data_IF_456543140629
#
_entry.id   IF_456543140629
#
_cell.length_a   1.000
_cell.length_b   1.000
_cell.length_c   1.000
_cell.angle_alpha   90.00
_cell.angle_beta   90.00
_cell.angle_gamma   90.00
#
_symmetry.space_group_name_H-M   'P 1'
#
loop_
_entity.id
_entity.type
_entity.pdbx_description
1 polymer ?
#
# COMPACT_ATOMS: atom_id res chain seq x y z
N UNK A 1 17.43 15.12 1.86
CA UNK A 1 16.44 15.33 0.58
C UNK A 1 14.89 15.34 1.38
N UNK A 2 14.22 15.96 0.95
CA UNK A 2 12.50 15.66 1.39
C UNK A 2 11.98 15.19 0.58
N UNK A 3 11.22 14.33 0.74
CA UNK A 3 9.93 13.98 -0.50
C UNK A 3 8.70 15.27 -0.91
N UNK A 4 8.45 15.42 -2.04
CA UNK A 4 7.60 16.54 -2.44
C UNK A 4 6.17 16.11 -2.20
N UNK A 5 5.55 17.47 -1.86
CA UNK A 5 4.11 17.65 -1.30
C UNK A 5 3.61 17.99 -2.80
N UNK A 6 2.33 17.00 -3.44
CA UNK A 6 1.43 17.02 -3.99
C UNK A 6 0.03 17.73 -3.26
N UNK A 7 0.14 18.90 -3.93
CA UNK A 7 -1.50 19.87 -3.43
C UNK A 7 -2.34 19.47 -3.97
N UNK A 8 -3.81 19.18 -4.09
CA UNK A 8 -4.99 18.69 -4.95
C UNK A 8 -5.67 19.58 -4.59
N UNK A 9 -5.76 20.86 -4.31
CA UNK A 9 -6.53 21.77 -4.71
C UNK A 9 -6.69 22.60 -5.70
N UNK A 10 -7.67 22.26 -6.52
CA UNK A 10 -8.30 22.62 -7.83
C UNK A 10 -7.75 21.31 -8.75
N UNK A 11 -7.32 20.23 -8.08
CA UNK A 11 -7.16 19.00 -8.92
C UNK A 11 -7.74 17.88 -8.32
N UNK A 12 -8.60 17.91 -7.23
CA UNK A 12 -9.41 16.81 -6.77
C UNK A 12 -10.85 16.18 -7.43
N UNK A 13 -11.09 17.13 -8.94
CA UNK A 13 -11.89 16.58 -9.55
C UNK A 13 -11.60 16.58 -11.24
N UNK A 14 -12.19 15.62 -11.69
CA UNK A 14 -12.01 15.59 -13.52
C UNK A 14 -11.96 17.12 -14.05
N UNK A 15 -10.73 17.14 -14.68
CA UNK A 15 -11.04 18.14 -15.50
C UNK A 15 -10.44 19.50 -15.29
N UNK A 16 -10.11 19.46 -13.39
CA UNK A 16 -9.83 20.18 -12.53
C UNK A 16 -8.90 21.75 -12.89
N UNK A 17 -8.82 22.60 -12.63
CA UNK A 17 -8.00 23.79 -13.10
C UNK A 17 -6.53 23.53 -12.98
N UNK A 18 -6.23 22.69 -11.93
CA UNK A 18 -5.24 22.51 -11.84
C UNK A 18 -4.68 21.47 -11.94
N UNK A 19 -5.19 20.13 -12.62
CA UNK A 19 -5.13 19.02 -12.85
C UNK A 19 -3.66 18.88 -13.74
N UNK A 20 -3.33 19.58 -14.49
CA UNK A 20 -1.79 19.21 -15.20
C UNK A 20 -0.52 19.59 -14.32
N UNK A 21 -0.78 20.81 -13.77
CA UNK A 21 0.41 21.06 -12.87
C UNK A 21 0.29 19.68 -11.98
N UNK A 22 -0.35 19.58 -11.33
CA UNK A 22 -0.30 18.35 -10.52
C UNK A 22 0.44 17.23 -10.83
N UNK A 23 -0.70 16.96 -12.37
CA UNK A 23 0.15 15.59 -12.81
C UNK A 23 1.58 15.85 -13.19
N UNK A 24 2.52 17.04 -13.57
CA UNK A 24 3.60 16.83 -13.89
C UNK A 24 4.34 16.86 -12.24
N UNK A 25 4.20 17.73 -11.35
CA UNK A 25 4.66 17.35 -10.08
C UNK A 25 4.61 15.41 -9.73
N UNK A 26 3.29 15.16 -10.09
CA UNK A 26 3.53 13.54 -10.09
C UNK A 26 4.56 12.99 -10.82
N UNK A 27 4.38 13.21 -11.98
CA UNK A 27 5.67 12.74 -12.95
C UNK A 27 7.13 13.05 -12.46
N UNK A 28 7.93 14.04 -11.65
CA UNK A 28 8.97 14.32 -11.77
C UNK A 28 9.18 13.45 -10.00
N UNK A 29 7.58 13.23 -9.07
CA UNK A 29 8.06 12.23 -7.82
C UNK A 29 8.41 10.65 -8.45
N UNK A 30 7.27 10.58 -9.38
CA UNK A 30 7.35 8.89 -9.86
C UNK A 30 8.79 8.78 -10.53
N UNK A 31 9.54 9.50 -11.80
CA UNK A 31 10.50 9.60 -11.57
C UNK A 31 11.70 9.62 -10.93
N UNK A 32 11.17 10.42 -9.73
CA UNK A 32 12.56 9.78 -8.36
C UNK A 32 12.42 8.98 -7.74
N UNK A 33 11.25 8.78 -6.87
CA UNK A 33 11.65 8.00 -5.78
C UNK A 33 10.56 7.21 -5.86
N UNK A 34 9.06 7.50 -6.64
CA UNK A 34 7.78 6.94 -6.52
C UNK A 34 7.20 7.33 -5.13
N UNK A 35 7.90 7.98 -4.07
CA UNK A 35 7.15 8.30 -3.22
C UNK A 35 7.12 10.17 -2.95
N UNK A 36 5.74 10.52 -2.47
CA UNK A 36 5.15 11.46 -2.37
C UNK A 36 4.12 12.06 -0.78
N UNK A 37 4.33 13.48 -0.78
CA UNK A 37 2.90 13.36 0.46
C UNK A 37 1.80 13.94 -0.68
N UNK A 38 0.59 13.90 -0.39
CA UNK A 38 -0.34 13.86 -0.89
C UNK A 38 -1.61 15.14 0.35
N UNK A 39 -1.70 16.62 -0.02
CA UNK A 39 -2.16 17.58 0.58
C UNK A 39 -4.01 17.40 0.28
N UNK A 40 -4.53 18.55 1.10
CA UNK A 40 -5.96 18.66 0.27
C UNK A 40 -7.00 17.84 -0.28
N UNK A 41 -6.36 16.42 0.44
CA UNK A 41 -6.82 15.30 -0.28
C UNK A 41 -8.51 14.45 -0.39
N UNK A 42 -9.22 15.34 -0.09
CA UNK A 42 -10.75 15.25 0.04
C UNK A 42 -11.16 14.70 1.49
N UNK A 43 -10.46 13.82 2.08
CA UNK A 43 -10.72 12.77 3.15
C UNK A 43 -11.01 13.74 4.48
N UNK A 44 -11.76 13.59 5.32
CA UNK A 44 -12.12 13.92 6.46
C UNK A 44 -11.22 13.72 7.65
N UNK A 45 -10.45 14.92 8.16
CA UNK A 45 -9.93 14.68 9.44
C UNK A 45 -10.15 13.88 10.47
N UNK A 46 -11.49 14.10 10.64
CA UNK A 46 -12.07 13.34 11.67
C UNK A 46 -12.01 12.10 11.40
N UNK A 47 -12.67 11.66 10.44
CA UNK A 47 -12.70 10.05 9.76
C UNK A 47 -11.15 9.69 9.68
N UNK A 48 -10.28 9.82 9.32
CA UNK A 48 -8.89 9.65 9.17
C UNK A 48 -8.52 9.18 11.24
N UNK A 49 -8.87 10.41 11.76
CA UNK A 49 -8.59 10.14 13.51
C UNK A 49 -9.43 8.94 13.79
N UNK A 50 -10.46 8.92 13.79
CA UNK A 50 -11.49 7.76 14.23
C UNK A 50 -10.73 6.09 13.60
N UNK A 51 -10.30 6.24 12.44
CA UNK A 51 -9.59 5.20 11.95
C UNK A 51 -8.21 4.62 12.55
N UNK A 52 -7.50 5.78 13.20
CA UNK A 52 -6.34 5.50 13.86
C UNK A 52 -7.26 4.79 15.72
N UNK A 53 -7.64 5.19 15.58
CA UNK A 53 -8.73 5.14 17.33
C UNK A 53 -9.43 3.33 17.07
N UNK A 54 -9.64 3.20 15.83
CA UNK A 54 -10.09 1.67 15.71
C UNK A 54 -8.86 0.98 15.61
N UNK A 55 -8.00 1.43 14.93
CA UNK A 55 -6.82 0.82 14.46
C UNK A 55 -6.37 0.21 15.97
N UNK A 56 -6.25 1.22 16.81
CA UNK A 56 -5.71 0.54 18.34
C UNK A 56 -6.60 -0.24 19.27
N UNK A 57 -7.87 0.19 18.87
CA UNK A 57 -9.22 -1.44 19.59
C UNK A 57 -9.22 -2.57 18.86
N UNK A 58 -9.15 -2.70 17.65
CA UNK A 58 -8.70 -3.85 17.21
C UNK A 58 -7.41 -4.76 17.59
N UNK A 59 -6.01 -4.01 17.58
CA UNK A 59 -5.11 -4.52 18.08
C UNK A 59 -5.07 -4.68 19.61
N UNK A 60 -6.03 -4.00 20.45
CA UNK A 60 -6.27 -4.14 22.00
C UNK A 60 -7.23 -5.54 22.60
N UNK A 61 -7.41 -6.05 21.07
CA UNK A 61 -8.67 -7.75 21.69
C UNK A 61 -7.98 -8.25 21.75
N UNK A 62 -8.66 -9.72 22.95
CA UNK A 62 -7.80 -10.61 23.61
C UNK A 62 -6.55 -11.56 22.48
N UNK A 63 -5.74 -11.41 22.85
CA UNK A 63 -4.70 -12.70 21.61
C UNK A 63 -5.52 -13.70 21.62
N UNK A 64 -6.49 -14.86 22.21
CA UNK A 64 -7.17 -16.06 21.86
C UNK A 64 -8.15 -15.74 20.39
N UNK A 65 -8.74 -13.96 20.60
CA UNK A 65 -9.37 -13.75 19.65
C UNK A 65 -8.88 -13.64 18.51
N UNK A 66 -7.88 -13.33 18.31
CA UNK A 66 -6.65 -12.48 17.39
C UNK A 66 -6.27 -13.35 16.93
N UNK A 67 -5.56 -14.87 17.66
CA UNK A 67 -5.33 -16.00 17.12
C UNK A 67 -6.73 -16.81 16.40
N UNK A 68 -8.10 -16.43 16.74
CA UNK A 68 -8.89 -17.37 16.15
C UNK A 68 -9.10 -16.61 14.57
N UNK A 69 -9.02 -15.58 15.10
CA UNK A 69 -9.55 -14.52 13.57
C UNK A 69 -7.97 -14.15 12.89
N UNK A 70 -6.66 -15.21 12.93
CA UNK A 70 -6.01 -15.10 12.09
C UNK A 70 -5.68 -15.46 10.43
N UNK A 71 -4.94 -14.08 9.88
CA UNK A 71 -5.20 -14.21 8.66
C UNK A 71 -5.05 -15.77 7.91
N UNK A 72 -4.33 -16.39 7.92
CA UNK A 72 -3.89 -18.07 7.26
C UNK A 72 -4.94 -18.64 7.62
N UNK A 73 -6.43 -18.38 8.40
CA UNK A 73 -6.99 -19.65 8.38
C UNK A 73 -8.49 -18.49 7.12
N UNK A 74 -8.18 -17.27 7.18
CA UNK A 74 -9.08 -16.80 5.53
C UNK A 74 -8.12 -17.04 3.91
N UNK A 75 -9.42 -17.73 3.36
CA UNK A 75 -8.89 -17.80 2.21
C UNK A 75 -8.57 -16.57 1.28
N UNK A 76 -9.31 -15.02 1.53
CA UNK A 76 -8.76 -13.91 1.49
C UNK A 76 -7.87 -13.08 2.09
N UNK A 77 -7.27 -14.06 2.83
CA UNK A 77 -6.12 -13.26 3.65
C UNK A 77 -6.23 -11.82 4.45
N UNK A 78 -7.58 -11.81 5.53
CA UNK A 78 -8.09 -11.02 6.02
C UNK A 78 -8.19 -11.50 7.85
N UNK A 79 -8.15 -10.56 8.07
CA UNK A 79 -7.86 -10.66 9.44
C UNK A 79 -6.67 -9.71 10.69
N UNK A 80 -5.93 -10.74 11.55
CA UNK A 80 -4.95 -10.44 12.10
C UNK A 80 -3.45 -11.04 11.84
N UNK A 81 -2.80 -10.14 11.70
CA UNK A 81 -1.73 -10.82 11.53
C UNK A 81 -0.64 -10.53 13.30
N UNK A 82 -0.46 -11.35 13.79
CA UNK A 82 0.45 -11.62 14.94
C UNK A 82 1.89 -11.12 15.07
N UNK A 83 2.57 -10.52 15.94
CA UNK A 83 3.61 -10.06 16.52
C UNK A 83 4.73 -10.90 16.00
N UNK A 84 5.58 -10.41 15.12
CA UNK A 84 6.92 -11.45 13.98
C UNK A 84 6.28 -11.97 13.44
N UNK A 85 4.61 -12.53 12.24
CA UNK A 85 4.79 -13.71 11.63
C UNK A 85 5.22 -13.50 10.31
N UNK A 86 5.99 -12.56 9.89
CA UNK A 86 6.30 -11.21 8.53
C UNK A 86 7.55 -11.38 8.85
N UNK A 87 8.53 -11.61 7.47
CA UNK A 87 9.67 -11.19 7.73
C UNK A 87 10.11 -10.48 5.82
N UNK A 88 9.71 -9.23 6.13
CA UNK A 88 9.87 -8.68 4.15
C UNK A 88 11.19 -8.66 3.83
N UNK A 89 12.33 -8.53 4.85
CA UNK A 89 13.45 -8.63 4.31
C UNK A 89 14.26 -9.96 4.92
N UNK A 90 14.23 -10.75 4.03
CA UNK A 90 14.65 -12.27 4.17
C UNK A 90 15.84 -12.49 4.62
N UNK A 91 17.09 -11.18 4.65
CA UNK A 91 18.42 -10.94 5.52
C UNK A 91 17.96 -10.61 6.97
N UNK A 92 16.78 -9.67 7.45
CA UNK A 92 16.90 -9.18 8.27
C UNK A 92 15.98 -10.30 9.38
N UNK A 93 15.65 -9.51 10.51
CA UNK A 93 15.19 -10.17 11.71
C UNK A 93 13.65 -10.18 11.81
N UNK A 94 12.58 -11.15 11.85
CA UNK A 94 10.93 -10.75 11.71
C UNK A 94 10.76 -9.84 11.96
N UNK A 95 9.72 -9.39 11.60
CA UNK A 95 9.20 -7.57 11.45
C UNK A 95 8.76 -7.39 12.57
N UNK A 96 9.36 -6.57 13.33
CA UNK A 96 8.26 -5.68 15.15
C UNK A 96 7.24 -5.29 14.52
N UNK A 97 6.14 -5.53 13.94
CA UNK A 97 4.63 -5.18 13.87
C UNK A 97 3.84 -6.39 14.21
N UNK A 98 2.50 -6.25 14.77
CA UNK A 98 1.38 -6.43 14.42
C UNK A 98 0.41 -6.09 13.64
N UNK A 99 -1.03 -6.28 12.66
CA UNK A 99 -1.95 -5.81 12.06
C UNK A 99 -3.17 -6.67 11.87
N UNK A 100 -3.77 -5.95 11.49
CA UNK A 100 -5.70 -6.20 11.34
C UNK A 100 -5.87 -6.11 9.55
N UNK A 101 -6.16 -6.95 9.28
CA UNK A 101 -6.43 -6.78 7.64
C UNK A 101 -7.74 -6.76 7.24
N UNK A 102 -8.14 -5.58 6.16
CA UNK A 102 -9.76 -6.02 5.86
C UNK A 102 -9.52 -5.03 4.49
N UNK A 103 -10.46 -5.40 3.82
CA UNK A 103 -10.69 -4.83 2.46
C UNK A 103 -12.23 -4.72 2.06
N UNK A 104 -12.16 -4.69 0.63
CA UNK A 104 -14.21 -4.55 0.29
C UNK A 104 -14.14 -6.04 0.81
N UNK A 105 -15.64 -5.65 0.56
CA UNK A 105 -16.62 -7.01 1.25
C UNK A 105 -17.27 -7.55 0.32
N UNK A 106 -17.06 -8.12 -0.84
CA UNK A 106 -17.70 -8.65 -2.43
C UNK A 106 -18.75 -9.41 -1.56
N UNK A 107 -19.98 -9.44 -2.43
CA UNK A 107 -21.22 -10.58 -2.34
C UNK A 107 -20.65 -11.94 -2.72
N UNK A 108 -21.29 -13.06 -2.04
CA UNK A 108 -20.70 -14.18 -2.41
C UNK A 108 -20.71 -14.52 -3.79
N UNK A 109 -22.00 -14.28 -4.16
CA UNK A 109 -22.40 -14.71 -5.62
C UNK A 109 -21.40 -13.55 -6.88
N UNK A 110 -20.90 -12.71 -6.30
CA UNK A 110 -19.50 -12.32 -7.08
C UNK A 110 -18.53 -13.18 -8.04
N UNK A 111 -18.42 -12.69 -9.51
CA UNK A 111 -17.47 -13.99 -10.68
C UNK A 111 -16.46 -14.23 -10.02
N UNK A 112 -15.48 -13.14 -9.40
CA UNK A 112 -13.94 -12.86 -8.76
C UNK A 112 -14.20 -13.86 -7.09
N UNK A 113 -15.21 -13.99 -5.95
CA UNK A 113 -15.42 -14.78 -5.13
C UNK A 113 -15.60 -15.76 -5.31
N UNK A 114 -17.06 -16.52 -6.31
CA UNK A 114 -17.18 -17.81 -7.04
C UNK A 114 -15.58 -17.96 -7.54
N UNK A 115 -15.03 -17.47 -8.36
CA UNK A 115 -13.49 -18.16 -8.79
C UNK A 115 -12.54 -18.45 -8.01
N UNK A 116 -12.67 -17.80 -6.29
CA UNK A 116 -11.79 -17.93 -5.12
C UNK A 116 -10.33 -17.33 -5.58
N UNK A 117 -10.47 -15.96 -6.41
CA UNK A 117 -9.54 -14.81 -6.37
C UNK A 117 -9.08 -14.81 -5.04
N UNK A 118 -7.74 -14.58 -4.97
CA UNK A 118 -7.33 -13.61 -3.75
C UNK A 118 -7.29 -12.06 -3.11
N UNK A 119 -7.88 -12.41 -2.79
CA UNK A 119 -8.62 -10.59 -1.72
C UNK A 119 -9.89 -10.60 -2.42
N UNK A 120 -10.36 -10.91 -2.54
CA UNK A 120 -12.03 -11.07 -3.22
C UNK A 120 -12.70 -12.21 -2.00
N UNK A 121 -13.79 -11.50 -1.25
CA UNK A 121 -14.46 -12.33 -0.58
C UNK A 121 -14.68 -11.59 1.16
N UNK A 122 -14.57 -12.45 2.13
CA UNK A 122 -15.44 -11.94 3.24
C UNK A 122 -13.99 -11.52 4.32
N UNK A 123 -14.47 -10.73 4.76
CA UNK A 123 -13.03 -10.10 6.28
C UNK A 123 -13.79 -10.97 7.52
N UNK A 124 -12.55 -10.93 8.28
CA UNK A 124 -12.77 -11.48 9.95
C UNK A 124 -12.99 -10.54 10.62
N UNK A 125 -14.31 -10.43 10.92
CA UNK A 125 -14.38 -9.28 11.74
C UNK A 125 -14.50 -10.35 13.82
N UNK A 126 -13.25 -9.20 14.88
CA UNK A 126 -13.81 -9.54 15.42
C UNK A 126 -15.19 -9.06 16.64
N UNK A 127 -16.08 -9.69 17.53
CA UNK A 127 -17.24 -9.40 17.60
C UNK A 127 -17.20 -8.54 18.75
N UNK A 128 -16.22 -8.14 19.16
CA UNK A 128 -15.87 -7.14 20.53
C UNK A 128 -16.04 -5.89 19.71
N UNK A 129 -15.63 -5.49 18.53
CA UNK A 129 -15.41 -4.47 17.85
C UNK A 129 -16.73 -4.63 17.02
N UNK A 130 -17.57 -4.46 16.94
CA UNK A 130 -18.97 -4.89 16.39
C UNK A 130 -18.83 -3.53 15.11
N UNK A 131 -18.78 -2.42 15.54
CA UNK A 131 -18.35 -1.14 14.58
C UNK A 131 -17.37 -0.65 13.68
N UNK A 132 -16.35 -1.96 13.57
CA UNK A 132 -15.20 -1.91 12.92
C UNK A 132 -15.65 -1.71 11.12
N UNK A 133 -16.34 -2.55 10.81
CA UNK A 133 -16.83 -3.10 9.77
C UNK A 133 -17.31 -1.77 8.63
N UNK A 134 -18.50 -1.24 9.07
CA UNK A 134 -18.97 0.23 9.11
C UNK A 134 -18.16 1.32 9.16
N UNK A 135 -16.84 1.58 10.15
CA UNK A 135 -15.97 2.16 10.08
C UNK A 135 -14.66 2.29 8.61
N UNK A 136 -14.41 0.74 8.73
CA UNK A 136 -13.34 0.67 7.51
C UNK A 136 -14.25 0.90 6.34
N UNK A 137 -15.27 -0.05 6.33
CA UNK A 137 -16.16 0.05 4.69
C UNK A 137 -16.08 2.03 4.88
N UNK A 138 -16.86 3.12 5.44
CA UNK A 138 -16.51 4.34 4.94
C UNK A 138 -15.55 5.00 4.57
N UNK A 139 -14.29 4.24 5.33
CA UNK A 139 -12.63 4.61 5.02
C UNK A 139 -12.23 4.36 3.51
N UNK A 140 -12.60 3.00 3.81
CA UNK A 140 -12.34 2.37 2.36
C UNK A 140 -12.73 3.36 1.02
N UNK A 141 -14.38 3.42 0.73
CA UNK A 141 -14.97 4.25 0.39
C UNK A 141 -13.95 5.99 -0.03
N UNK A 142 -13.89 6.77 0.78
CA UNK A 142 -13.27 7.85 1.01
C UNK A 142 -11.77 7.96 0.20
N UNK A 143 -11.08 6.40 0.60
CA UNK A 143 -9.61 6.44 0.33
C UNK A 143 -9.53 5.67 -1.44
N UNK A 144 -10.81 5.16 -2.09
CA UNK A 144 -10.96 4.79 -3.12
C UNK A 144 -11.07 5.94 -4.30
N UNK A 145 -12.36 6.81 -3.62
CA UNK A 145 -12.06 7.78 -4.71
C UNK A 145 -10.85 8.91 -4.72
N UNK A 146 -10.00 8.73 -3.69
CA UNK A 146 -8.53 9.58 -3.81
C UNK A 146 -7.99 8.71 -4.68
N UNK A 147 -7.92 7.67 -4.51
CA UNK A 147 -6.85 6.62 -5.21
C UNK A 147 -7.53 6.88 -6.75
N UNK A 148 -9.03 6.63 -6.96
CA UNK A 148 -9.10 7.22 -8.73
C UNK A 148 -8.87 8.17 -8.87
N UNK A 149 -8.31 8.85 -8.19
CA UNK A 149 -8.28 10.67 -8.30
C UNK A 149 -6.78 10.13 -8.42
N UNK A 150 -5.68 9.86 -8.13
CA UNK A 150 -4.34 9.72 -8.17
C UNK A 150 -4.21 9.10 -9.38
N UNK A 151 -4.57 7.71 -9.47
CA UNK A 151 -4.83 6.99 -11.27
C UNK A 151 -4.59 8.29 -12.51
N UNK A 152 -5.66 8.63 -12.54
CA UNK A 152 -6.35 9.38 -13.52
C UNK A 152 -5.09 10.68 -13.52
N UNK A 153 -4.73 11.42 -12.20
CA UNK A 153 -3.48 12.06 -12.26
C UNK A 153 -2.05 11.84 -13.13
N UNK A 154 -1.56 10.03 -12.53
CA UNK A 154 -0.77 9.60 -13.12
C UNK A 154 -1.16 9.43 -14.81
N UNK A 155 -2.27 9.10 -15.08
CA UNK A 155 -2.77 8.60 -16.57
C UNK A 155 -2.07 10.24 -17.31
N UNK A 156 -2.47 11.46 -16.88
CA UNK A 156 -2.35 12.67 -17.22
C UNK A 156 -0.83 12.76 -17.38
N UNK A 157 -0.03 12.50 -16.43
CA UNK A 157 1.50 12.18 -15.89
C UNK A 157 2.02 11.99 -16.99
N UNK A 158 1.58 10.54 -17.94
CA UNK A 158 1.72 9.64 -19.02
C UNK A 158 1.39 10.44 -20.26
N UNK A 159 0.87 11.73 -20.16
CA UNK A 159 0.21 12.29 -21.58
C UNK A 159 -0.70 11.48 -21.79
N UNK A 160 -1.55 10.64 -21.29
CA UNK A 160 -2.79 9.76 -21.41
C UNK A 160 -3.87 10.39 -21.21
N UNK A 161 -5.07 9.61 -21.84
CA UNK A 161 -6.72 10.05 -21.40
C UNK A 161 -6.46 10.14 -19.55
N UNK A 162 -7.03 11.33 -19.20
CA UNK A 162 -6.84 11.72 -17.76
C UNK A 162 -8.04 10.07 -17.24
N UNK A 163 -8.94 9.77 -18.00
CA UNK A 163 -9.21 8.15 -17.48
C UNK A 163 -9.33 7.40 -18.06
N UNK A 164 -7.78 6.98 -17.90
CA UNK A 164 -7.39 5.94 -19.33
C UNK A 164 -7.08 4.61 -17.96
N UNK A 165 -7.06 4.71 -16.95
CA UNK A 165 -7.13 3.53 -15.61
C UNK A 165 -8.48 3.39 -15.57
N UNK A 166 -9.50 4.02 -15.81
CA UNK A 166 -10.56 4.42 -14.67
C UNK A 166 -11.59 2.79 -14.90
N UNK A 167 -11.07 2.02 -15.98
CA UNK A 167 -11.75 0.81 -16.84
C UNK A 167 -11.33 -0.21 -16.27
N UNK A 168 -10.13 -0.46 -15.48
CA UNK A 168 -9.15 -1.17 -14.73
C UNK A 168 -9.94 -1.70 -13.32
N UNK A 169 -10.55 -0.63 -12.84
CA UNK A 169 -11.49 -0.83 -11.46
C UNK A 169 -12.94 -0.39 -11.52
N UNK A 170 -13.42 -1.47 -11.97
CA UNK A 170 -14.70 -1.84 -11.60
C UNK A 170 -15.02 -2.74 -10.15
N UNK A 171 -13.72 -3.26 -10.01
CA UNK A 171 -14.04 -4.18 -8.84
C UNK A 171 -12.72 -4.27 -8.05
N UNK A 172 -12.16 -3.25 -7.92
CA UNK A 172 -10.74 -3.16 -7.70
C UNK A 172 -10.53 -4.07 -6.06
N UNK A 173 -8.79 -4.76 -6.32
CA UNK A 173 -8.11 -5.18 -5.23
C UNK A 173 -8.11 -4.25 -4.21
N UNK A 174 -8.75 -4.57 -3.14
CA UNK A 174 -8.22 -3.36 -1.99
C UNK A 174 -7.91 -3.76 -0.63
N UNK A 175 -6.78 -3.66 -0.18
CA UNK A 175 -6.14 -4.22 1.23
C UNK A 175 -6.13 -3.23 2.30
N UNK A 176 -6.97 -2.77 3.25
CA UNK A 176 -6.80 -1.81 4.17
C UNK A 176 -5.61 -2.77 5.70
N UNK A 177 -4.45 -1.88 5.69
CA UNK A 177 -4.23 -2.40 6.70
C UNK A 177 -3.72 -1.87 8.25
N UNK A 178 -4.40 -1.92 9.42
CA UNK A 178 -4.19 -1.63 10.42
C UNK A 178 -2.87 -1.89 11.39
N UNK A 179 -2.18 -1.20 11.33
CA UNK A 179 -0.57 -1.37 12.07
C UNK A 179 -0.02 -1.27 13.32
N UNK A 180 0.14 -1.66 14.16
CA UNK A 180 0.92 -1.02 15.12
C UNK A 180 2.13 -2.03 15.34
N UNK A 181 3.34 -0.67 15.16
CA UNK A 181 4.85 -1.21 15.62
C UNK A 181 4.88 -0.81 17.35
N UNK A 182 5.68 -1.76 17.89
CA UNK A 182 6.18 -1.42 19.59
C UNK A 182 7.05 -0.55 19.14
N UNK A 183 7.36 0.01 20.65
CA UNK A 183 8.90 0.87 20.89
C UNK A 183 10.17 0.16 19.86
N UNK A 184 11.04 0.31 19.22
CA UNK A 184 12.28 0.13 18.51
C UNK A 184 12.83 -0.97 20.19
N UNK A 185 13.25 -1.87 20.16
CA UNK A 185 14.29 -2.58 21.51
C UNK A 185 15.38 -1.76 21.30
N UNK A 186 15.99 -1.43 22.47
CA UNK A 186 17.11 -0.48 23.11
C UNK A 186 18.21 -2.10 22.37
N UNK A 187 19.43 -1.29 21.91
CA UNK A 187 20.40 -1.95 21.39
C UNK A 187 20.13 -2.86 20.29
N UNK A 188 18.94 -2.91 20.12
CA UNK A 188 18.05 -3.84 18.45
C UNK A 188 19.72 -3.22 17.85
N UNK A 189 19.92 -4.24 16.96
CA UNK A 189 20.88 -4.54 15.58
C UNK A 189 20.33 -3.73 14.06
N UNK A 190 20.99 -3.40 13.37
CA UNK A 190 20.82 -2.66 12.06
C UNK A 190 20.00 -3.74 11.13
N UNK A 191 19.87 -4.28 11.81
CA UNK A 191 18.64 -6.09 11.00
C UNK A 191 17.32 -6.08 11.58
N UNK A 192 17.59 -5.22 12.85
CA UNK A 192 16.04 -4.74 12.87
C UNK A 192 14.97 -4.34 12.49
N UNK A 193 13.86 -4.17 12.46
CA UNK A 193 13.03 -3.33 11.31
C UNK A 193 11.48 -3.67 12.34
N UNK A 194 10.68 -2.43 12.33
CA UNK A 194 9.59 -2.66 12.49
C UNK A 194 8.65 -3.40 10.87
N UNK A 195 9.25 -3.10 10.18
CA UNK A 195 8.89 -3.79 8.55
C UNK A 195 10.42 -3.60 8.15
N UNK A 196 10.69 -4.78 7.79
CA UNK A 196 12.02 -4.73 6.79
C UNK A 196 12.09 -3.76 5.17
N UNK A 197 12.94 -4.08 4.51
CA UNK A 197 13.18 -3.09 3.52
C UNK A 197 11.89 -3.84 2.39
N UNK A 198 11.31 -3.51 1.60
CA UNK A 198 10.56 -4.19 0.07
C UNK A 198 9.62 -2.59 -0.21
N UNK A 199 9.48 -3.22 -1.17
CA UNK A 199 8.72 -3.13 -2.05
C UNK A 199 6.95 -3.14 -1.83
N UNK A 200 5.93 -2.52 -2.37
CA UNK A 200 4.45 -2.66 -2.59
C UNK A 200 3.97 -3.43 -3.99
N UNK A 201 3.72 -4.41 -3.81
CA UNK A 201 3.30 -5.24 -5.41
C UNK A 201 1.85 -4.72 -6.03
N UNK A 202 1.46 -3.97 -5.59
CA UNK A 202 0.10 -3.10 -6.21
C UNK A 202 0.13 -1.84 -6.83
N UNK A 203 -0.74 -0.72 -7.42
CA UNK A 203 -0.33 -0.43 -7.93
C UNK A 203 -0.38 1.36 -7.15
N UNK A 204 -0.95 1.71 -5.97
CA UNK A 204 -0.52 2.54 -5.25
C UNK A 204 -1.40 2.12 -3.65
N UNK A 205 0.05 2.69 -3.09
CA UNK A 205 -0.13 2.60 -1.59
C UNK A 205 -0.58 4.26 -0.60
N UNK A 206 -1.71 4.27 -0.21
CA UNK A 206 -1.90 5.70 0.57
C UNK A 206 -1.97 5.05 2.07
N UNK A 207 -0.66 5.80 2.54
CA UNK A 207 -0.66 5.39 3.86
C UNK A 207 -0.62 6.95 4.89
N UNK A 208 -1.78 6.67 6.07
CA UNK A 208 -1.79 7.05 7.00
C UNK A 208 -0.98 6.79 8.22
N UNK A 209 -0.35 7.86 8.35
CA UNK A 209 0.72 7.57 9.69
C UNK A 209 0.84 8.36 10.70
N UNK A 210 1.18 8.45 11.99
CA UNK A 210 0.98 8.90 13.05
C UNK A 210 1.85 10.05 13.30
N UNK A 211 1.93 10.58 14.21
CA UNK A 211 3.39 11.82 14.63
C UNK A 211 4.46 11.02 15.24
N UNK A 212 4.80 9.92 15.00
CA UNK A 212 6.14 9.35 15.69
C UNK A 212 7.20 9.22 14.29
N UNK A 213 6.67 8.94 13.13
CA UNK A 213 7.93 9.02 12.40
C UNK A 213 8.11 7.25 12.18
N UNK A 214 9.37 7.10 11.02
CA UNK A 214 10.15 5.76 11.56
C UNK A 214 9.74 5.23 9.95
N UNK A 215 9.15 5.97 9.23
CA UNK A 215 9.05 5.39 7.76
C UNK A 215 10.73 6.00 6.63
N UNK A 216 11.20 5.45 6.33
CA UNK A 216 12.27 5.41 5.78
C UNK A 216 12.06 4.76 4.06
N UNK A 217 12.52 5.86 3.07
CA UNK A 217 12.16 5.49 1.69
C UNK A 217 13.82 5.45 1.32
N UNK A 218 14.21 4.64 0.35
CA UNK A 218 15.35 4.39 -0.15
C UNK A 218 15.41 4.87 -1.82
N UNK A 219 16.13 6.47 -1.98
CA UNK A 219 16.05 7.37 -2.74
C UNK A 219 16.83 5.78 -4.40
N UNK A 220 16.63 6.70 -5.90
CA UNK A 220 17.45 5.91 -6.45
C UNK A 220 18.91 6.02 -6.54
N UNK A 221 19.74 6.81 -5.58
CA UNK A 221 21.08 6.61 -5.57
C UNK A 221 21.95 5.47 -4.01
N UNK A 222 20.32 4.94 -3.59
CA UNK A 222 20.67 3.80 -2.48
C UNK A 222 20.33 4.43 -0.72
N UNK A 223 20.37 5.89 -0.78
CA UNK A 223 20.15 6.78 0.20
C UNK A 223 18.95 6.28 0.75
N UNK A 224 19.08 6.03 1.49
CA UNK A 224 17.38 6.41 3.09
C UNK A 224 17.49 7.29 3.41
N UNK A 225 15.97 7.75 2.99
CA UNK A 225 15.92 9.22 3.51
C UNK A 225 14.15 9.21 4.58
N UNK A 226 14.07 9.74 5.57
CA UNK A 226 12.98 9.50 6.52
C UNK A 226 11.51 10.40 5.77
N UNK A 227 10.70 9.48 5.76
CA UNK A 227 9.59 10.20 5.38
C UNK A 227 8.70 11.31 6.59
N UNK A 228 8.97 11.89 7.34
CA UNK A 228 9.03 12.56 8.58
C UNK A 228 7.50 13.03 8.27
N UNK A 229 6.23 12.79 9.26
CA UNK A 229 5.27 13.22 9.64
C UNK A 229 4.54 14.25 9.22
N UNK A 230 3.85 14.63 8.40
CA UNK A 230 3.47 16.40 7.46
C UNK A 230 1.94 15.65 7.86
N UNK A 231 1.35 17.29 9.08
CA UNK A 231 -0.04 17.45 9.02
C UNK A 231 -0.91 17.50 8.20
N UNK A 232 -2.04 16.93 8.22
CA UNK A 232 -3.29 16.98 6.92
C UNK A 232 -2.16 16.58 5.80
N UNK A 233 -1.20 15.23 5.76
CA UNK A 233 -0.84 14.53 4.43
C UNK A 233 -1.02 13.26 4.58
N UNK A 234 -1.26 12.63 3.53
CA UNK A 234 -0.94 11.01 3.50
C UNK A 234 0.05 11.26 3.00
N UNK A 235 1.08 9.89 3.27
CA UNK A 235 2.35 9.54 2.13
C UNK A 235 1.61 8.92 1.27
N UNK A 236 2.12 8.92 -0.48
CA UNK A 236 1.68 8.16 -0.92
C UNK A 236 2.55 7.46 -1.78
N UNK A 237 2.67 6.02 -2.36
CA UNK A 237 3.85 5.35 -2.98
C UNK A 237 3.24 4.74 -4.35
N UNK A 238 4.54 4.37 -5.22
CA UNK A 238 4.01 3.55 -6.65
C UNK A 238 4.09 2.56 -6.16
N UNK A 239 3.42 1.27 -6.28
CA UNK A 239 3.84 -0.17 -6.28
C UNK A 239 4.15 -0.56 -7.47
N UNK A 240 4.62 -2.39 -7.95
CA UNK A 240 4.92 -2.93 -8.77
C UNK A 240 4.43 -2.81 -9.63
N UNK A 241 3.23 -2.85 -9.73
CA UNK A 241 2.59 -2.55 -11.39
C UNK A 241 2.65 -1.76 -11.53
N UNK A 242 2.90 -0.65 -11.20
CA UNK A 242 3.15 0.75 -12.00
C UNK A 242 4.36 0.72 -13.12
N UNK A 243 5.68 0.49 -12.32
CA UNK A 243 7.01 0.51 -13.46
C UNK A 243 6.14 -0.49 -14.92
N UNK A 244 5.48 -1.76 -14.32
CA UNK A 244 5.37 -2.71 -15.47
C UNK A 244 4.46 -1.76 -16.75
N UNK A 245 3.04 -0.75 -16.36
CA UNK A 245 2.37 -0.49 -16.78
C UNK A 245 3.29 1.07 -17.72
N UNK A 246 4.43 1.37 -17.12
CA UNK A 246 5.17 2.63 -17.41
C UNK A 246 6.94 2.15 -17.98
N UNK A 247 7.01 0.90 -18.37
CA UNK A 247 7.96 0.20 -18.54
C UNK A 247 9.77 0.78 -18.16
N UNK A 248 9.14 0.55 -16.83
CA UNK A 248 10.50 1.38 -16.29
C UNK A 248 10.54 2.68 -16.14
N UNK A 249 10.07 3.81 -16.65
CA UNK A 249 9.78 5.02 -16.20
C UNK A 249 9.45 5.68 -15.07
N UNK A 250 8.38 4.94 -14.51
CA UNK A 250 8.01 5.23 -13.23
C UNK A 250 8.83 4.12 -12.22
N UNK A 251 8.89 4.29 -10.63
CA UNK A 251 8.99 3.94 -9.88
C UNK A 251 8.86 3.03 -8.58
N UNK A 252 8.83 2.27 -8.35
CA UNK A 252 8.46 1.61 -6.85
C UNK A 252 9.82 1.16 -6.12
N UNK A 253 9.94 2.65 -5.32
CA UNK A 253 11.41 1.71 -4.39
C UNK A 253 11.26 1.04 -2.59
N UNK A 254 12.27 0.75 -2.59
CA UNK A 254 12.72 0.12 -1.54
C UNK A 254 11.81 0.87 -0.04
N UNK A 255 11.04 0.47 1.04
CA UNK A 255 10.87 1.33 2.26
C UNK A 255 10.75 0.30 3.15
N UNK A 256 11.03 1.28 4.77
CA UNK A 256 11.47 0.52 5.65
C UNK A 256 11.06 1.44 7.01
N UNK A 257 10.36 0.22 8.02
CA UNK A 257 10.06 1.12 9.07
C UNK A 257 11.16 0.72 10.42
N UNK A 258 10.84 1.62 11.24
CA UNK A 258 11.98 1.74 12.62
C UNK A 258 11.32 3.02 13.74
N UNK A 259 10.59 2.68 14.48
CA UNK A 259 10.18 3.56 15.83
C UNK A 259 10.74 3.96 16.38
N UNK A 260 12.17 4.45 15.89
CA UNK A 260 12.96 5.22 16.95
C UNK A 260 12.66 6.07 17.88
N UNK A 261 11.37 7.12 17.01
CA UNK A 261 11.35 8.37 17.53
C UNK A 261 10.13 9.03 18.47
N UNK A 262 9.24 7.32 19.09
CA UNK A 262 8.79 7.46 19.50
C UNK A 262 8.45 7.58 21.33
N UNK A 263 9.64 7.73 21.70
CA UNK A 263 9.93 8.09 22.89
C UNK A 263 9.11 6.49 23.77
N UNK A 264 9.29 5.39 23.39
CA UNK A 264 9.07 4.43 24.16
C UNK A 264 7.72 3.67 23.91
N UNK A 265 6.30 5.08 23.16
CA UNK A 265 5.31 4.92 22.58
C UNK A 265 5.59 3.58 21.53
N UNK A 266 3.98 2.82 21.54
CA UNK A 266 3.81 2.88 20.30
C UNK A 266 3.34 2.97 18.82
N UNK A 267 3.96 3.50 17.85
CA UNK A 267 3.71 3.79 16.18
C UNK A 267 2.21 2.89 15.43
N UNK A 268 1.46 3.61 15.37
CA UNK A 268 0.49 3.38 14.22
C UNK A 268 0.47 3.66 12.43
N UNK A 269 0.24 2.94 11.52
CA UNK A 269 -0.11 3.35 10.62
C UNK A 269 -1.05 2.87 9.86
N UNK A 270 -1.81 3.00 8.67
CA UNK A 270 -2.85 2.94 8.02
C UNK A 270 -2.39 2.91 6.62
N UNK A 271 -1.88 1.89 5.97
CA UNK A 271 -1.72 1.66 4.54
C UNK A 271 -3.12 1.30 3.82
N UNK A 272 -3.47 1.93 3.00
CA UNK A 272 -4.46 1.44 2.76
C UNK A 272 -3.92 1.13 1.04
N UNK A 273 -3.81 0.11 0.56
CA UNK A 273 -3.67 -0.82 -1.00
C UNK A 273 -4.36 -1.14 -2.19
N UNK A 274 -4.05 0.21 -2.96
CA UNK A 274 -4.97 -0.15 -4.57
C UNK A 274 -4.57 -0.58 -5.12
N UNK A 275 -5.31 -2.05 -5.50
CA UNK A 275 -4.78 -2.22 -7.43
C UNK A 275 -5.74 -2.37 -7.99
N UNK A 276 -5.99 -2.58 -9.27
CA UNK A 276 -6.79 -2.70 -10.32
C UNK A 276 -7.93 -4.16 -9.74
N UNK A 277 -8.66 -4.40 -10.97
CA UNK A 277 -9.70 -5.37 -11.08
C UNK A 277 -8.53 -6.38 -11.46
N UNK A 278 -8.72 -7.86 -10.93
CA UNK A 278 -8.06 -9.15 -11.13
C UNK A 278 -7.57 -9.34 -12.51
N UNK A 279 -8.39 -9.46 -13.47
CA UNK A 279 -8.22 -9.85 -14.81
C UNK A 279 -7.87 -8.12 -15.56
N UNK A 280 -7.64 -7.38 -14.97
CA UNK A 280 -6.75 -5.80 -15.75
C UNK A 280 -5.68 -6.25 -16.24
N UNK A 281 -5.47 -5.80 -17.54
CA UNK A 281 -4.09 -6.31 -18.02
C UNK A 281 -3.28 -4.86 -17.83
N UNK A 282 -1.88 -5.29 -17.24
CA UNK A 282 -0.59 -5.08 -17.14
C UNK A 282 0.17 -4.70 -17.69
N UNK A 283 0.29 -4.24 -19.01
CA UNK A 283 1.09 -3.72 -20.30
C UNK A 283 1.65 -2.55 -20.38
N UNK A 284 2.97 -2.66 -21.11
CA UNK A 284 3.50 -1.17 -21.17
C UNK A 284 2.44 0.00 -21.77
N UNK A 285 2.03 1.34 -21.34
CA UNK A 285 1.26 1.94 -22.20
C UNK A 285 1.95 2.42 -23.33
N UNK A 286 0.79 3.07 -24.25
CA UNK A 286 1.59 4.23 -25.16
C UNK A 286 2.83 5.41 -24.79
N UNK A 287 3.54 5.30 -25.47
CA UNK A 287 4.55 6.53 -25.29
C UNK A 287 5.63 6.22 -24.08
N UNK A 288 5.47 4.57 -23.41
CA UNK A 288 6.68 4.29 -22.79
C UNK A 288 8.02 3.57 -23.16
N UNK A 289 6.84 2.87 -24.03
CA UNK A 289 8.46 2.03 -24.94
C UNK A 289 8.71 2.90 -26.40
N UNK A 290 10.12 2.80 -26.61
CA UNK A 290 10.81 3.62 -27.88
C UNK A 290 10.52 3.19 -28.96
N UNK A 291 10.17 3.73 -30.28
CA UNK A 291 9.69 2.88 -31.62
C UNK A 291 11.00 2.31 -31.98
N UNK A 292 10.39 0.91 -32.15
CA UNK A 292 11.54 -0.24 -32.84
C UNK A 292 11.66 -1.10 -31.56
N UNK A 293 11.93 -1.02 -30.32
CA UNK A 293 12.22 -1.64 -29.13
C UNK A 293 10.93 -2.44 -28.78
N UNK A 294 11.21 -3.41 -27.69
CA UNK A 294 10.55 -4.44 -27.18
C UNK A 294 9.79 -4.11 -25.54
N UNK A 295 9.07 -4.53 -25.09
CA UNK A 295 8.51 -4.03 -23.85
C UNK A 295 9.37 -4.71 -22.69
N UNK A 296 10.06 -4.23 -22.15
CA UNK A 296 11.01 -4.48 -20.57
C UNK A 296 10.21 -5.39 -20.00
N UNK A 297 8.61 -5.28 -19.48
CA UNK A 297 7.82 -6.48 -19.29
C UNK A 297 7.32 -7.27 -19.48
N UNK A 298 6.97 -8.54 -19.52
CA UNK A 298 6.31 -9.15 -20.10
C UNK A 298 4.63 -9.02 -19.29
N UNK A 299 3.67 -8.54 -20.30
CA UNK A 299 2.32 -8.87 -20.13
C UNK A 299 1.53 -9.62 -19.34
N UNK A 300 0.81 -9.09 -18.08
CA UNK A 300 -0.12 -10.17 -17.23
C UNK A 300 -1.24 -9.24 -16.95
N UNK A 301 -1.92 -9.82 -16.10
CA UNK A 301 -3.08 -9.12 -15.05
C UNK A 301 -2.46 -8.87 -13.95
N UNK A 302 -3.45 -8.10 -13.39
CA UNK A 302 -3.00 -7.74 -11.64
C UNK A 302 -2.98 -8.61 -11.05
N UNK A 303 -3.88 -9.74 -10.70
CA UNK A 303 -3.71 -11.53 -10.23
C UNK A 303 -3.10 -11.95 -10.31
N UNK A 304 -2.60 -12.03 -11.85
CA UNK A 304 -1.29 -12.86 -11.99
C UNK A 304 0.18 -12.18 -11.17
N UNK A 305 0.12 -11.23 -11.71
CA UNK A 305 1.33 -10.06 -11.06
C UNK A 305 1.21 -10.71 -9.12
N UNK A 306 -0.15 -10.06 -8.74
CA UNK A 306 0.04 -10.56 -7.36
C UNK A 306 0.48 -12.01 -6.52
N UNK A 307 -0.23 -13.10 -7.57
CA UNK A 307 -0.19 -14.64 -7.09
C UNK A 307 1.87 -14.60 -7.74
N UNK A 308 2.28 -14.08 -8.26
CA UNK A 308 3.67 -14.26 -8.45
C UNK A 308 4.34 -13.38 -7.31
N UNK A 309 4.16 -12.18 -6.69
CA UNK A 309 4.97 -11.98 -5.51
C UNK A 309 4.44 -12.78 -4.49
N UNK A 310 2.89 -12.81 -4.21
CA UNK A 310 2.67 -13.68 -2.70
C UNK A 310 3.65 -14.87 -2.79
N UNK A 311 4.10 -16.11 -4.44
CA UNK A 311 4.86 -17.26 -4.63
C UNK A 311 6.35 -16.32 -4.35
N UNK A 312 6.87 -15.45 -4.38
CA UNK A 312 7.99 -15.15 -4.56
C UNK A 312 8.68 -14.73 -3.21
N UNK A 313 6.92 -14.41 -2.16
CA UNK A 313 7.22 -13.89 -0.40
C UNK A 313 7.28 -14.89 0.60
N UNK A 314 6.51 -15.74 -0.29
CA UNK A 314 6.04 -16.90 1.46
C UNK A 314 6.28 -18.13 0.45
N UNK A 315 6.12 -18.43 -0.44
CA UNK A 315 6.56 -19.99 -1.16
C UNK A 315 7.83 -20.10 -1.70
N UNK A 316 9.13 -19.21 -1.10
CA UNK A 316 10.54 -19.50 -1.36
C UNK A 316 11.10 -21.01 -1.03
N UNK A 317 11.25 -21.86 -1.66
CA UNK A 317 12.04 -22.87 -1.46
C UNK A 317 13.18 -22.52 -0.11
N UNK A 318 13.13 -23.04 0.61
CA UNK A 318 14.67 -23.07 2.11
C UNK A 318 16.05 -23.39 1.04
N UNK A 319 16.54 -23.20 -0.03
CA UNK A 319 16.95 -23.60 -0.61
C UNK A 319 18.52 -22.76 -0.52
N UNK A 320 19.63 -23.58 0.04
CA UNK A 320 21.34 -23.15 -0.04
C UNK A 320 21.29 -22.25 1.48
N UNK A 321 21.18 -23.09 2.21
CA UNK A 321 22.96 -22.71 3.08
C UNK A 321 23.55 -23.39 2.89
N UNK A 322 25.11 -22.75 2.40
CA UNK A 322 26.01 -23.48 2.36
C UNK A 322 26.14 -24.27 1.11
N UNK A 323 27.09 -23.80 0.21
CA UNK A 323 28.24 -24.39 -0.36
C UNK A 323 28.91 -22.97 -1.18
N UNK A 324 29.72 -22.75 -0.34
CA UNK A 324 31.30 -21.92 -0.09
C UNK A 324 31.95 -21.74 0.26
#
# INVERSE_FOLDING_TARGET
MSLPILDLHGALALGGPRSADVAAQMREAAMASGFFYVRNHGVEAAQIARQFALASELLDVPRATREALAMHHSPSMRGYELMGAQSLDLAARPDLKESFYCGMAYPQDHPYVRAGYQTYGHNQWPPEVPHAPALCEAYIQSLLVLARRLMQLLALSLSLPETWFDATSDHPMITLRMIRYPAHPQGADERTFGAGAHTDWGAITILAQDTHGGLEVQTPGGDWVQATPVPGCFVVNLGDMIPRWTNGLYHSNPHRVRNLHSGGAPRYSIPFFYEPDYLARIEAVPGTVAPGETPRYAPCTAGEHLVEMYRRTYNRPADSAASD
#
